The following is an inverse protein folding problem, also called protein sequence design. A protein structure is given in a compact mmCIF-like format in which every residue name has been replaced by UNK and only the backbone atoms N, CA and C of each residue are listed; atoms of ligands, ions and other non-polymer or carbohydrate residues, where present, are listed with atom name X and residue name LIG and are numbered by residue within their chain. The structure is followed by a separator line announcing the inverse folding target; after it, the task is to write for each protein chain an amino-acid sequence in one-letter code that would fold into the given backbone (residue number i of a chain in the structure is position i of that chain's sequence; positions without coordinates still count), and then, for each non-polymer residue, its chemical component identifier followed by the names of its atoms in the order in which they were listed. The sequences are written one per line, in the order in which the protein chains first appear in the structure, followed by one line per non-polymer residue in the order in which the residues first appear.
data_IF_071575476035
#
_entry.id   IF_071575476035
#
_cell.length_a   1.000
_cell.length_b   1.000
_cell.length_c   1.000
_cell.angle_alpha   90.00
_cell.angle_beta   90.00
_cell.angle_gamma   90.00
#
_symmetry.space_group_name_H-M   'P 1'
#
loop_
_entity.id
_entity.type
_entity.pdbx_description
1 polymer ?
#
# COMPACT_ATOMS: atom_id res chain seq x y z
N UNK A 1 17.04 -12.81 10.13
CA UNK A 1 15.68 -12.35 9.30
C UNK A 1 15.19 -11.60 9.72
N UNK A 2 14.60 -10.46 8.83
CA UNK A 2 13.92 -8.63 8.83
C UNK A 2 12.83 -8.74 10.16
N UNK A 3 12.26 -10.10 9.83
CA UNK A 3 11.45 -10.20 11.03
C UNK A 3 10.87 -11.65 11.15
N UNK A 4 9.91 -11.18 12.36
CA UNK A 4 9.55 -13.09 13.28
C UNK A 4 7.96 -13.64 12.49
N UNK A 5 7.58 -12.17 12.84
CA UNK A 5 5.90 -11.87 12.09
C UNK A 5 5.40 -10.73 11.30
N UNK A 6 4.57 -10.76 10.32
CA UNK A 6 3.86 -10.03 9.84
C UNK A 6 2.95 -9.89 9.13
N UNK A 7 1.97 -9.01 9.38
CA UNK A 7 0.93 -9.28 8.35
C UNK A 7 0.97 -8.61 7.30
N UNK A 8 -0.07 -9.04 5.96
CA UNK A 8 0.28 -8.65 4.82
C UNK A 8 -0.71 -8.71 3.68
N UNK A 9 -1.23 -7.56 3.52
CA UNK A 9 -2.26 -7.67 2.43
C UNK A 9 -2.62 -6.73 1.37
N UNK A 10 -3.40 -6.80 0.32
CA UNK A 10 -3.38 -6.65 -0.78
C UNK A 10 -4.80 -5.86 -1.44
N UNK A 11 -4.50 -5.31 -2.64
CA UNK A 11 -5.77 -5.19 -3.35
C UNK A 11 -7.22 -5.07 -2.82
N UNK A 12 -6.85 -3.38 -2.15
CA UNK A 12 -8.11 -3.08 -1.32
C UNK A 12 -9.04 -2.51 -1.82
N UNK A 13 -8.62 -1.64 -3.06
CA UNK A 13 -9.29 -0.90 -3.87
C UNK A 13 -10.28 -0.12 -3.10
N UNK A 14 -9.63 1.31 -2.69
CA UNK A 14 -10.51 2.36 -1.98
C UNK A 14 -11.28 3.32 -3.80
N UNK A 15 -12.35 3.41 -3.35
CA UNK A 15 -12.81 4.24 -4.58
C UNK A 15 -13.28 3.26 -5.62
N UNK A 16 -13.47 2.11 -5.08
CA UNK A 16 -14.17 1.00 -6.42
C UNK A 16 -15.82 0.96 -5.95
N UNK A 17 -16.73 1.02 -7.46
CA UNK A 17 -17.84 1.28 -7.74
C UNK A 17 -18.34 2.53 -7.72
N UNK A 18 -17.54 2.83 -8.23
CA UNK A 18 -17.66 4.41 -8.47
C UNK A 18 -17.74 5.43 -7.01
N UNK A 19 -16.15 5.24 -6.67
CA UNK A 19 -16.02 5.94 -5.02
C UNK A 19 -17.26 5.39 -4.44
N UNK A 20 -17.94 4.58 -4.08
CA UNK A 20 -19.08 4.15 -3.39
C UNK A 20 -18.71 4.34 -1.62
N UNK A 21 -19.32 4.88 -1.22
CA UNK A 21 -19.00 5.50 0.42
C UNK A 21 -19.19 3.75 1.20
N UNK A 22 -20.27 2.80 0.83
CA UNK A 22 -20.45 1.93 0.98
C UNK A 22 -18.89 0.62 1.17
N UNK A 23 -18.47 0.63 -0.13
CA UNK A 23 -17.36 0.11 -0.09
C UNK A 23 -16.22 0.71 0.59
N UNK A 24 -15.89 2.04 0.63
CA UNK A 24 -14.93 2.32 1.21
C UNK A 24 -15.18 2.43 2.42
N UNK A 25 -16.31 2.47 3.45
CA UNK A 25 -16.49 1.97 4.72
C UNK A 25 -16.07 0.45 5.07
N UNK A 26 -16.48 -0.54 3.80
CA UNK A 26 -16.20 -1.96 4.01
C UNK A 26 -14.48 -1.97 4.08
N UNK A 27 -13.88 -1.72 3.60
CA UNK A 27 -12.33 -1.02 3.21
C UNK A 27 -11.52 -0.64 4.63
N UNK A 28 -12.37 0.56 5.37
CA UNK A 28 -11.99 0.76 6.42
C UNK A 28 -12.01 -0.67 7.17
N UNK A 29 -13.16 -0.98 7.74
CA UNK A 29 -13.88 -1.68 8.47
C UNK A 29 -12.59 -3.02 8.74
N UNK A 30 -12.75 -3.57 7.30
CA UNK A 30 -11.29 -4.56 7.30
C UNK A 30 -10.09 -3.69 7.85
N UNK A 31 -9.60 -2.87 7.30
CA UNK A 31 -8.25 -2.62 7.92
C UNK A 31 -8.38 -2.07 9.73
N UNK A 32 -9.56 -1.73 10.14
CA UNK A 32 -9.54 -1.71 11.59
C UNK A 32 -9.55 -2.99 11.92
N UNK A 33 -10.22 -4.36 11.86
CA UNK A 33 -10.50 -5.86 12.10
C UNK A 33 -8.76 -6.14 12.10
N UNK A 34 -8.43 -5.69 10.82
CA UNK A 34 -6.93 -6.63 10.44
C UNK A 34 -5.76 -5.78 11.86
N UNK A 35 -5.94 -4.92 12.18
CA UNK A 35 -5.30 -3.82 13.03
C UNK A 35 -5.17 -4.52 14.57
N UNK A 36 -6.44 -5.38 14.80
CA UNK A 36 -7.44 -5.32 15.98
C UNK A 36 -6.30 -6.88 16.11
N UNK A 37 -6.52 -7.71 14.74
CA UNK A 37 -5.98 -9.25 14.99
C UNK A 37 -4.54 -9.37 15.26
N UNK A 38 -3.78 -8.12 14.26
CA UNK A 38 -2.10 -7.77 14.74
C UNK A 38 -1.88 -7.81 15.71
N UNK A 39 -2.36 -6.60 17.01
CA UNK A 39 -2.10 -6.61 17.58
C UNK A 39 -2.39 -7.69 19.00
N UNK A 40 -3.50 -8.44 18.45
CA UNK A 40 -3.66 -9.96 19.40
C UNK A 40 -2.65 -10.64 19.55
N UNK A 41 -1.83 -10.63 18.09
CA UNK A 41 -0.86 -11.67 17.75
C UNK A 41 0.51 -11.14 18.09
N UNK A 42 0.46 -9.54 18.54
CA UNK A 42 2.57 -9.08 18.66
C UNK A 42 2.39 -9.33 17.39
N UNK A 43 1.92 -8.49 16.41
CA UNK A 43 2.50 -8.13 14.96
C UNK A 43 2.87 -6.81 15.04
N UNK A 44 3.93 -6.28 14.90
CA UNK A 44 4.54 -4.80 14.44
C UNK A 44 4.90 -4.09 13.50
N UNK A 45 4.79 -5.37 11.87
CA UNK A 45 5.36 -5.12 11.50
C UNK A 45 3.75 -5.17 10.08
N UNK A 46 3.68 -4.59 9.04
CA UNK A 46 2.83 -4.59 8.16
C UNK A 46 3.54 -4.32 6.79
N UNK A 47 3.06 -5.60 5.87
CA UNK A 47 3.04 -5.10 4.21
C UNK A 47 2.11 -4.87 3.65
N UNK A 48 1.59 -4.24 2.70
CA UNK A 48 0.94 -4.17 1.94
C UNK A 48 1.35 -3.94 0.04
N UNK A 49 0.80 -4.96 -0.82
CA UNK A 49 1.14 -5.08 -1.31
C UNK A 49 0.47 -5.03 -2.85
N UNK A 50 0.01 -3.66 -3.00
CA UNK A 50 -0.53 -3.10 -4.43
C UNK A 50 -1.83 -3.09 -4.55
N UNK A 51 -2.39 -1.52 -5.07
CA UNK A 51 -3.54 -1.84 -5.18
C UNK A 51 -4.76 -1.02 -4.49
N UNK A 52 -4.22 -0.26 -3.49
CA UNK A 52 -4.58 0.69 -2.71
C UNK A 52 -5.76 1.78 -3.40
N UNK A 53 -5.71 2.47 -4.07
CA UNK A 53 -6.94 3.24 -5.18
C UNK A 53 -6.99 2.06 -6.40
N UNK A 54 -8.64 1.91 -6.73
CA UNK A 54 -9.08 1.09 -7.89
C UNK A 54 -8.48 2.47 -9.20
N UNK A 55 -9.65 3.53 -8.87
CA UNK A 55 -8.84 4.51 -9.95
C UNK A 55 -7.28 5.32 -9.90
N UNK A 56 -6.93 5.12 -11.23
CA UNK A 56 -5.79 6.18 -11.49
C UNK A 56 -5.81 7.41 -11.80
N UNK A 57 -6.73 7.79 -12.54
CA UNK A 57 -6.66 8.95 -12.91
C UNK A 57 -7.00 10.16 -12.40
N UNK A 58 -8.16 9.46 -11.35
CA UNK A 58 -8.89 10.84 -10.22
C UNK A 58 -9.22 10.12 -9.45
N UNK A 59 -9.48 10.74 -8.18
CA UNK A 59 -9.44 10.08 -7.06
C UNK A 59 -10.80 11.11 -6.24
N UNK A 60 -12.13 10.79 -5.66
CA UNK A 60 -12.90 12.21 -5.04
C UNK A 60 -12.56 12.13 -3.48
N UNK A 61 -13.06 13.56 -3.19
CA UNK A 61 -12.70 14.09 -1.73
C UNK A 61 -12.73 13.10 -1.12
N UNK A 62 -14.18 12.53 -0.75
CA UNK A 62 -14.39 11.25 0.29
C UNK A 62 -13.43 10.15 -0.08
N UNK A 63 -13.03 9.71 -1.17
CA UNK A 63 -12.14 8.57 -1.10
C UNK A 63 -10.95 9.08 -0.79
N UNK A 64 -10.38 10.05 -0.91
CA UNK A 64 -9.00 10.54 -0.41
C UNK A 64 -8.89 10.42 1.31
N UNK A 65 -10.55 11.12 2.03
CA UNK A 65 -10.42 11.50 3.08
C UNK A 65 -10.43 9.82 3.73
N UNK A 66 -10.70 8.50 3.36
CA UNK A 66 -10.66 7.50 3.95
C UNK A 66 -9.05 6.78 3.51
N UNK A 67 -8.53 7.30 2.43
CA UNK A 67 -7.23 6.95 2.25
C UNK A 67 -6.43 7.17 3.02
N UNK A 68 -5.98 9.06 3.34
CA UNK A 68 -5.46 9.82 4.43
C UNK A 68 -5.63 9.03 6.12
N UNK A 69 -7.30 8.84 6.41
CA UNK A 69 -7.40 8.34 7.65
C UNK A 69 -6.95 6.86 8.09
N UNK A 70 -6.94 6.11 6.86
CA UNK A 70 -6.35 4.95 6.95
C UNK A 70 -4.97 4.65 6.78
N UNK A 71 -4.22 5.37 6.23
CA UNK A 71 -2.62 5.69 6.03
C UNK A 71 -1.97 6.11 7.64
N UNK A 72 -3.07 6.87 8.19
CA UNK A 72 -2.56 7.56 9.78
C UNK A 72 -2.94 6.08 10.54
N UNK A 73 -4.00 5.90 10.15
CA UNK A 73 -4.19 4.43 11.12
C UNK A 73 -3.09 3.61 11.14
N UNK A 74 -2.73 2.95 9.91
CA UNK A 74 -1.88 1.84 9.77
C UNK A 74 -0.44 2.48 10.64
N UNK A 75 0.14 3.86 10.32
CA UNK A 75 1.11 4.81 10.79
C UNK A 75 1.13 4.57 11.98
N UNK A 76 0.26 5.01 12.74
CA UNK A 76 0.23 5.09 14.47
C UNK A 76 -0.14 3.64 15.14
N UNK A 77 -0.36 2.60 14.61
CA UNK A 77 -0.65 0.91 14.50
C UNK A 77 0.39 0.05 14.65
N UNK A 78 1.18 0.23 13.96
CA UNK A 78 2.31 -0.50 13.25
C UNK A 78 3.64 0.56 13.64
N UNK A 79 4.69 -0.09 13.81
CA UNK A 79 6.32 0.21 13.93
C UNK A 79 6.71 -0.10 12.58
N UNK A 80 6.32 -0.70 11.95
CA UNK A 80 6.96 -0.06 9.81
C UNK A 80 5.84 -1.16 9.44
N UNK A 81 5.60 0.04 7.92
CA UNK A 81 4.43 -0.03 7.41
C UNK A 81 5.23 -0.35 5.93
N UNK A 82 5.68 -1.08 5.51
CA UNK A 82 6.37 -1.16 3.87
C UNK A 82 4.95 -1.35 2.83
N UNK A 83 4.59 -0.80 2.46
CA UNK A 83 4.11 -0.52 1.08
C UNK A 83 4.77 -0.36 -0.51
N UNK A 84 4.03 -1.14 -1.20
CA UNK A 84 4.90 -1.36 -3.03
C UNK A 84 3.46 -0.92 -3.68
N UNK A 85 3.73 -0.29 -5.14
CA UNK A 85 2.90 0.43 -5.78
C UNK A 85 2.56 -0.60 -6.67
N UNK A 86 0.82 -1.04 -6.60
CA UNK A 86 0.33 -1.58 -8.02
C UNK A 86 0.29 -1.15 -9.19
N UNK A 87 -0.27 -2.04 -9.82
CA UNK A 87 -0.53 -1.37 -11.32
C UNK A 87 -1.98 -0.59 -11.00
N UNK A 88 -2.92 -0.38 -10.07
CA UNK A 88 -3.73 0.72 -9.44
C UNK A 88 -3.50 1.63 -9.52
N UNK A 89 -2.30 2.08 -8.72
CA UNK A 89 -2.01 2.92 -7.95
C UNK A 89 -1.17 3.92 -8.92
N UNK A 90 -0.74 3.54 -10.12
CA UNK A 90 -0.10 4.49 -10.98
C UNK A 90 -0.69 5.21 -12.05
N UNK A 91 -0.64 6.82 -12.04
CA UNK A 91 -1.36 7.70 -12.94
C UNK A 91 -1.27 7.27 -14.98
N UNK A 92 -0.26 7.09 -14.99
CA UNK A 92 0.41 5.69 -16.41
C UNK A 92 0.92 4.78 -16.01
N UNK A 93 0.09 3.55 -16.85
CA UNK A 93 0.14 2.32 -16.62
C UNK A 93 1.52 2.25 -16.71
N UNK A 94 2.52 2.50 -17.54
CA UNK A 94 3.91 2.41 -18.15
C UNK A 94 5.15 3.40 -17.40
N UNK A 95 4.75 4.64 -16.50
CA UNK A 95 5.29 5.53 -16.13
C UNK A 95 4.85 5.34 -14.42
N UNK A 96 6.45 5.73 -13.96
CA UNK A 96 6.47 6.33 -12.18
C UNK A 96 5.77 7.34 -11.86
N UNK A 97 6.28 8.45 -12.30
CA UNK A 97 7.04 10.04 -12.13
C UNK A 97 5.11 10.35 -11.03
N UNK A 98 4.08 9.61 -11.76
CA UNK A 98 2.90 9.67 -10.70
C UNK A 98 1.98 8.83 -10.34
N UNK A 99 2.09 8.74 -9.06
CA UNK A 99 1.04 7.57 -8.54
C UNK A 99 -0.03 8.31 -6.83
N UNK A 100 -1.08 7.44 -7.00
CA UNK A 100 -1.97 7.78 -6.52
C UNK A 100 -1.86 8.03 -4.69
N UNK A 101 -0.62 7.71 -4.21
CA UNK A 101 0.33 7.70 -3.00
C UNK A 101 1.01 8.38 -2.41
N UNK A 102 1.13 9.64 -3.05
CA UNK A 102 2.30 10.23 -3.25
C UNK A 102 2.01 10.88 -1.13
N UNK A 103 0.67 11.26 -0.63
CA UNK A 103 0.85 11.86 0.51
C UNK A 103 2.01 10.57 1.62
N UNK A 104 2.17 9.60 0.78
CA UNK A 104 2.17 9.02 2.12
C UNK A 104 4.17 9.22 2.93
N UNK A 105 4.78 10.51 2.56
CA UNK A 105 5.83 10.88 2.59
C UNK A 105 5.87 11.54 4.06
N UNK A 106 4.30 11.91 4.11
CA UNK A 106 4.28 12.58 5.47
C UNK A 106 4.05 11.87 6.23
N UNK A 107 3.97 10.35 6.64
CA UNK A 107 3.81 9.28 7.49
C UNK A 107 5.57 8.78 7.85
N UNK A 108 5.79 9.27 8.95
CA UNK A 108 7.27 8.47 9.52
C UNK A 108 7.24 6.68 9.52
N UNK A 109 6.35 6.33 9.96
CA UNK A 109 6.38 4.90 9.96
C UNK A 109 5.69 3.84 8.64
N UNK A 110 5.52 4.95 7.55
CA UNK A 110 5.37 3.97 6.31
C UNK A 110 6.63 4.24 5.16
N UNK A 111 6.97 3.17 4.40
CA UNK A 111 7.50 3.19 3.75
C UNK A 111 7.19 2.72 2.15
N UNK A 112 6.97 3.99 1.05
CA UNK A 112 6.80 3.18 -0.36
C UNK A 112 8.29 2.84 -1.17
N UNK A 113 7.54 1.50 -1.76
CA UNK A 113 8.54 1.27 -2.75
C UNK A 113 8.05 1.61 -4.08
N UNK A 114 8.08 2.58 -4.81
CA UNK A 114 7.39 2.73 -6.16
C UNK A 114 8.23 2.50 -7.34
N UNK A 115 9.57 2.99 -6.74
CA UNK A 115 10.69 2.90 -8.18
C UNK A 115 11.75 1.65 -8.32
N UNK A 116 12.68 1.34 -7.13
CA UNK A 116 13.59 0.44 -6.90
C UNK A 116 13.02 -0.69 -6.20
N UNK A 117 13.37 -1.82 -6.39
CA UNK A 117 12.66 -2.88 -5.22
C UNK A 117 14.00 -2.53 -4.18
N UNK A 118 13.47 -2.76 -2.89
CA UNK A 118 14.03 -3.17 -1.88
C UNK A 118 14.21 -4.61 -0.96
N UNK A 119 15.17 -4.69 -0.75
CA UNK A 119 16.33 -6.06 -0.37
C UNK A 119 16.25 -6.04 0.69
N UNK A 120 15.63 -6.40 2.05
CA UNK A 120 15.82 -6.71 3.34
C UNK A 120 16.06 -7.73 3.55
N UNK A 121 17.19 -8.63 4.07
CA UNK A 121 17.58 -9.67 4.36
C UNK A 121 17.41 -10.51 3.55
N UNK A 122 16.45 -11.45 4.02
CA UNK A 122 15.67 -12.47 2.45
C UNK A 122 14.85 -12.63 1.82
N UNK A 123 13.78 -10.85 2.11
CA UNK A 123 12.51 -10.34 1.38
C UNK A 123 12.94 -9.73 0.74
N UNK A 124 12.24 -9.48 -1.02
CA UNK A 124 12.53 -8.61 -1.65
C UNK A 124 10.98 -8.34 -1.56
N UNK A 125 11.00 -6.69 -1.93
CA UNK A 125 9.75 -5.63 -2.31
C UNK A 125 9.68 -5.41 -3.27
N UNK A 126 8.93 -5.37 -4.40
CA UNK A 126 9.09 -5.32 -5.96
C UNK A 126 7.71 -4.64 -6.39
N UNK A 127 7.86 -3.23 -6.63
CA UNK A 127 6.74 -2.67 -7.19
C UNK A 127 6.02 -3.49 -8.38
N UNK A 128 5.05 -2.62 -8.73
CA UNK A 128 4.63 -3.07 -9.76
C UNK A 128 5.75 -2.57 -11.16
N UNK A 129 6.23 -3.38 -12.22
CA UNK A 129 7.54 -2.78 -12.80
C UNK A 129 6.52 -2.48 -14.58
N UNK A 130 7.30 -1.83 -14.69
CA UNK A 130 6.65 -0.92 -15.87
C UNK A 130 7.59 -1.30 -17.66
N UNK A 131 7.02 -1.63 -18.28
CA UNK A 131 8.02 -1.94 -19.64
C UNK A 131 9.66 -2.86 -19.66
N UNK A 132 10.40 -2.27 -19.88
CA UNK A 132 11.84 -2.86 -19.60
C UNK A 132 12.28 -3.18 -18.11
N UNK A 133 11.70 -2.81 -17.30
CA UNK A 133 12.43 -2.70 -15.90
C UNK A 133 11.68 -4.33 -15.49
N UNK A 134 11.11 -5.19 -16.26
CA UNK A 134 11.22 -6.99 -15.86
C UNK A 134 12.36 -7.24 -16.29
N UNK A 135 13.89 -6.40 -17.27
CA UNK A 135 14.92 -7.04 -17.56
C UNK A 135 16.18 -7.03 -16.47
N UNK A 136 15.60 -5.79 -15.47
CA UNK A 136 16.39 -5.11 -14.51
C UNK A 136 16.55 -6.35 -13.30
N UNK A 137 14.92 -7.12 -13.16
CA UNK A 137 14.64 -8.22 -12.26
C UNK A 137 15.69 -9.32 -12.21
N UNK A 138 16.20 -9.47 -12.86
CA UNK A 138 17.15 -10.60 -13.01
C UNK A 138 18.13 -10.46 -12.51
N UNK A 139 18.74 -9.47 -12.24
CA UNK A 139 20.03 -8.85 -11.80
C UNK A 139 20.01 -8.72 -10.21
N UNK A 140 18.85 -9.26 -9.44
CA UNK A 140 18.67 -8.77 -8.02
C UNK A 140 18.84 -10.11 -7.49
#
# INVERSE_FOLDING_TARGET
MFFDKAILFTDIHFGMKNNSRHHNQDCEDFIIWMIDEAKKRGITKCFFLGDWHHNRASINVSTLNYTTSNLRRLNDNFEQVIMITGNHDLYYREHREIHSLSMIEDFSNITMINDKPLIEGDVAFIPWLCDDEWKSLKKI
#
